data_IF_553691964255
#
_entry.id   IF_553691964255
#
_cell.length_a   1.000
_cell.length_b   1.000
_cell.length_c   1.000
_cell.angle_alpha   90.00
_cell.angle_beta   90.00
_cell.angle_gamma   90.00
#
_symmetry.space_group_name_H-M   'P 1'
#
loop_
_entity.id
_entity.type
_entity.pdbx_description
1 polymer ?
#
# COMPACT_ATOMS: atom_id res chain seq x y z
N UNK A 1 -36.98 -4.80 23.01
CA UNK A 1 -36.40 -6.28 22.30
C UNK A 1 -35.82 -5.58 20.88
N UNK A 2 -37.01 -5.75 20.08
CA UNK A 2 -36.54 -5.21 18.61
C UNK A 2 -35.96 -3.82 18.77
N UNK A 3 -35.80 -3.28 20.12
CA UNK A 3 -35.05 -2.13 19.57
C UNK A 3 -33.16 -2.14 20.15
N UNK A 4 -33.55 -3.54 20.65
CA UNK A 4 -31.70 -4.18 20.50
C UNK A 4 -30.94 -3.93 19.65
N UNK A 5 -31.41 -4.67 18.08
CA UNK A 5 -31.20 -4.98 16.77
C UNK A 5 -30.74 -3.48 16.02
N UNK A 6 -32.26 -2.47 16.53
CA UNK A 6 -31.46 -1.47 16.02
C UNK A 6 -30.08 -0.64 16.61
N UNK A 7 -29.97 -0.73 17.78
CA UNK A 7 -28.68 -0.39 18.44
C UNK A 7 -27.28 -1.04 18.07
N UNK A 8 -27.61 -2.10 17.47
CA UNK A 8 -26.43 -2.83 17.01
C UNK A 8 -26.20 -1.75 16.07
N UNK A 9 -26.87 -1.69 14.87
CA UNK A 9 -27.00 -1.02 13.91
C UNK A 9 -25.79 0.09 13.98
N UNK A 10 -26.13 0.91 14.78
CA UNK A 10 -25.69 1.78 14.97
C UNK A 10 -24.46 2.37 15.28
N UNK A 11 -23.98 1.15 16.17
CA UNK A 11 -22.50 1.11 16.34
C UNK A 11 -21.79 0.64 15.27
N UNK A 12 -22.76 -0.23 14.25
CA UNK A 12 -21.59 -0.60 13.32
C UNK A 12 -21.31 0.54 12.84
N UNK A 13 -22.26 1.65 12.11
CA UNK A 13 -22.26 2.23 11.54
C UNK A 13 -21.03 3.78 12.06
N UNK A 14 -20.98 3.72 13.43
CA UNK A 14 -20.14 4.27 14.18
C UNK A 14 -18.40 4.26 13.68
N UNK A 15 -18.22 2.45 13.83
CA UNK A 15 -16.72 2.38 13.60
C UNK A 15 -17.19 2.64 12.24
N UNK A 16 -17.32 2.60 11.03
CA UNK A 16 -17.28 3.08 9.74
C UNK A 16 -16.96 4.12 9.56
N UNK A 17 -17.58 5.53 10.60
CA UNK A 17 -16.96 6.42 10.57
C UNK A 17 -15.45 7.33 11.25
N UNK A 18 -15.47 5.86 12.16
CA UNK A 18 -14.05 6.18 13.46
C UNK A 18 -13.13 5.72 12.28
N UNK A 19 -13.05 5.21 11.35
CA UNK A 19 -11.80 5.07 10.46
C UNK A 19 -11.54 5.99 9.71
N UNK A 20 -9.91 6.10 9.83
CA UNK A 20 -8.97 6.90 9.42
C UNK A 20 -9.31 7.26 7.86
N UNK A 21 -9.49 8.18 7.40
CA UNK A 21 -9.99 8.33 5.82
C UNK A 21 -9.62 7.18 4.60
N UNK A 22 -10.54 7.10 3.75
CA UNK A 22 -10.15 6.00 2.72
C UNK A 22 -8.80 6.00 2.32
N UNK A 23 -8.43 4.75 1.94
CA UNK A 23 -7.25 4.76 1.11
C UNK A 23 -5.85 4.33 2.11
N UNK A 24 -6.41 4.77 3.74
CA UNK A 24 -5.02 5.27 4.49
C UNK A 24 -4.70 3.27 4.46
N UNK A 25 -5.32 2.53 4.92
CA UNK A 25 -5.03 1.11 5.40
C UNK A 25 -4.63 0.31 3.76
N UNK A 26 -5.38 0.40 2.96
CA UNK A 26 -4.99 0.07 1.46
C UNK A 26 -3.31 1.02 1.40
N UNK A 27 -2.86 2.20 1.08
CA UNK A 27 -1.60 2.57 1.23
C UNK A 27 -0.70 1.52 2.00
N UNK A 28 -1.12 1.78 3.98
CA UNK A 28 -0.36 1.21 4.31
C UNK A 28 0.25 -0.11 3.96
N UNK A 29 -0.81 -1.17 3.44
CA UNK A 29 -1.14 -2.22 2.70
C UNK A 29 0.12 -2.90 1.40
N UNK A 30 -0.08 -1.91 1.00
CA UNK A 30 0.56 -1.48 -0.53
C UNK A 30 1.81 -1.65 -0.04
N UNK A 31 2.10 -0.55 0.48
CA UNK A 31 3.69 0.46 0.82
C UNK A 31 4.34 -1.16 1.43
N UNK A 32 3.72 -1.71 2.61
CA UNK A 32 4.53 -3.11 2.98
C UNK A 32 4.46 -4.09 2.22
N UNK A 33 3.42 -4.69 1.37
CA UNK A 33 3.48 -5.41 0.68
C UNK A 33 4.84 -5.22 -0.67
N UNK A 34 5.15 -4.03 -1.08
CA UNK A 34 5.82 -3.72 -1.79
C UNK A 34 7.29 -3.68 -1.15
N UNK A 35 7.35 -3.07 -0.51
CA UNK A 35 8.82 -3.46 0.51
C UNK A 35 9.54 -4.75 0.96
N UNK A 36 8.30 -5.41 1.06
CA UNK A 36 8.01 -7.19 1.40
C UNK A 36 9.10 -7.78 0.19
N UNK A 37 8.05 -7.40 -1.02
CA UNK A 37 8.65 -7.93 -2.53
C UNK A 37 10.34 -7.39 -3.20
N UNK A 38 10.12 -6.23 -3.20
CA UNK A 38 11.28 -5.42 -3.06
C UNK A 38 13.42 -6.14 -2.21
N UNK A 39 13.06 -6.31 -0.99
CA UNK A 39 13.59 -6.88 -0.20
C UNK A 39 14.08 -8.48 -0.95
N UNK A 40 12.90 -9.06 -1.60
CA UNK A 40 12.98 -10.50 -1.65
C UNK A 40 13.90 -10.49 -3.22
N UNK A 41 13.66 -8.84 -4.01
CA UNK A 41 14.09 -9.25 -4.82
C UNK A 41 15.69 -8.98 -5.10
N UNK A 42 15.99 -7.81 -3.65
CA UNK A 42 17.54 -7.77 -3.71
C UNK A 42 17.77 -9.10 -3.39
N UNK A 43 17.04 -9.83 -2.61
CA UNK A 43 18.34 -11.15 -2.03
C UNK A 43 18.46 -11.82 -3.35
N UNK A 44 17.26 -12.23 -4.31
CA UNK A 44 17.55 -12.67 -5.50
C UNK A 44 18.74 -12.27 -6.26
N UNK A 45 19.35 -11.29 -5.75
CA UNK A 45 20.47 -10.60 -7.40
C UNK A 45 20.02 -8.96 -8.06
N UNK A 46 18.78 -9.14 -7.73
CA UNK A 46 17.93 -8.13 -8.74
C UNK A 46 18.58 -7.01 -8.35
N UNK A 47 19.04 -6.32 -7.34
CA UNK A 47 19.15 -4.84 -7.33
C UNK A 47 19.91 -3.91 -8.11
N UNK A 48 20.78 -4.42 -8.93
CA UNK A 48 21.41 -3.66 -9.70
C UNK A 48 20.89 -3.57 -11.18
N UNK A 49 19.39 -3.80 -11.38
CA UNK A 49 18.68 -3.83 -12.59
C UNK A 49 17.78 -2.34 -12.54
N UNK A 50 17.85 -1.72 -14.10
CA UNK A 50 16.81 -0.76 -13.78
C UNK A 50 15.32 -0.83 -13.60
N UNK A 51 14.58 -2.10 -13.71
CA UNK A 51 13.54 -2.15 -12.92
C UNK A 51 13.12 -2.08 -11.70
N UNK A 52 13.87 -2.77 -10.93
CA UNK A 52 14.19 -2.32 -9.41
C UNK A 52 14.67 -0.89 -8.89
N UNK A 53 15.75 0.15 -9.74
CA UNK A 53 15.81 0.96 -9.44
C UNK A 53 14.51 1.98 -9.95
N UNK A 54 13.57 1.66 -10.84
CA UNK A 54 12.20 2.21 -11.03
C UNK A 54 11.20 1.64 -9.75
N UNK A 55 11.25 0.32 -9.27
CA UNK A 55 10.58 -0.06 -8.17
C UNK A 55 11.01 0.96 -6.97
N UNK A 56 12.20 1.46 -7.08
CA UNK A 56 12.72 1.75 -5.39
C UNK A 56 12.08 3.26 -5.38
N UNK A 57 12.14 4.19 -6.64
CA UNK A 57 11.68 5.54 -7.02
C UNK A 57 10.52 5.47 -6.76
N UNK A 58 9.38 4.67 -7.22
CA UNK A 58 8.02 4.52 -7.00
C UNK A 58 7.74 4.46 -5.02
N UNK A 59 8.48 3.31 -4.70
CA UNK A 59 8.23 2.96 -3.58
C UNK A 59 8.39 4.23 -2.64
N UNK A 60 9.52 4.74 -2.71
CA UNK A 60 10.09 6.36 -2.18
C UNK A 60 8.96 7.16 -2.50
N UNK A 61 7.96 7.57 -3.65
CA UNK A 61 7.16 8.16 -3.71
C UNK A 61 5.78 8.17 -2.91
N UNK A 62 5.95 6.48 -2.96
CA UNK A 62 4.24 5.86 -2.21
C UNK A 62 4.45 6.60 -0.32
N UNK A 63 6.08 6.52 0.31
CA UNK A 63 6.14 7.13 1.27
C UNK A 63 5.76 8.39 1.87
N UNK A 64 6.57 8.92 0.84
CA UNK A 64 6.20 10.42 0.75
C UNK A 64 4.52 10.88 0.36
N UNK A 65 3.66 10.67 -0.29
CA UNK A 65 2.51 10.65 -0.49
C UNK A 65 2.13 10.29 1.11
N UNK A 66 2.28 9.21 1.42
CA UNK A 66 1.48 9.00 2.75
C UNK A 66 1.93 9.50 3.71
N UNK A 67 3.46 10.08 4.35
CA UNK A 67 3.45 11.62 5.22
C UNK A 67 2.57 12.37 4.34
N UNK A 68 2.32 12.76 3.54
CA UNK A 68 1.42 14.01 3.21
C UNK A 68 -0.17 13.58 3.42
N UNK A 69 -0.73 12.63 3.52
CA UNK A 69 -1.94 12.01 3.65
C UNK A 69 -2.53 12.15 2.45
N UNK A 70 -1.52 11.61 1.59
CA UNK A 70 -1.99 11.54 0.13
C UNK A 70 -2.52 10.08 -0.39
N UNK A 71 -3.09 9.69 0.40
CA UNK A 71 -3.30 7.94 0.23
C UNK A 71 -3.39 7.62 -1.43
N UNK A 72 -4.66 8.08 -1.56
CA UNK A 72 -4.64 7.30 -3.28
C UNK A 72 -3.52 7.59 -4.17
N UNK A 73 -2.88 8.90 -4.09
CA UNK A 73 -1.30 8.53 -4.65
C UNK A 73 -0.33 7.48 -3.98
N UNK A 74 -0.07 7.51 -2.65
CA UNK A 74 0.46 6.44 -2.11
C UNK A 74 0.12 4.83 -2.89
N UNK A 75 -1.08 4.56 -3.11
CA UNK A 75 -1.66 3.15 -2.95
C UNK A 75 -0.90 3.31 -4.73
N UNK A 76 -1.67 4.12 -5.61
CA UNK A 76 -1.31 4.00 -7.18
C UNK A 76 0.63 3.76 -7.48
N UNK A 77 1.24 5.35 -6.48
CA UNK A 77 2.59 4.53 -6.46
C UNK A 77 3.36 3.35 -6.22
N UNK A 78 3.02 2.96 -4.86
CA UNK A 78 2.83 1.42 -4.07
C UNK A 78 2.72 0.36 -5.76
N UNK A 79 1.71 0.98 -6.45
CA UNK A 79 0.71 -0.80 -7.26
C UNK A 79 2.21 -0.66 -8.47
N UNK A 80 2.75 0.57 -8.82
CA UNK A 80 3.12 0.62 -9.40
C UNK A 80 5.44 0.29 -9.32
N UNK A 81 5.21 0.31 -7.83
CA UNK A 81 6.47 -0.03 -7.69
C UNK A 81 6.62 -1.94 -7.63
N UNK A 82 4.95 -2.19 -6.98
CA UNK A 82 5.20 -3.87 -6.98
C UNK A 82 5.30 -4.09 -8.68
N UNK A 83 5.01 -3.33 -9.53
CA UNK A 83 4.87 -4.18 -10.92
C UNK A 83 6.49 -3.51 -11.59
N UNK A 84 6.92 -3.25 -10.88
CA UNK A 84 8.59 -2.95 -11.38
C UNK A 84 9.56 -3.67 -10.48
N UNK A 85 9.10 -4.25 -9.14
CA UNK A 85 9.51 -5.12 -8.58
C UNK A 85 9.45 -6.89 -9.50
N UNK A 86 8.47 -7.09 -9.93
CA UNK A 86 7.60 -8.11 -10.41
C UNK A 86 8.59 -8.11 -11.92
N UNK A 87 8.86 -7.16 -12.79
CA UNK A 87 9.86 -7.02 -13.78
C UNK A 87 11.12 -7.36 -13.35
N UNK A 88 11.41 -6.89 -12.43
CA UNK A 88 12.70 -6.60 -11.91
C UNK A 88 12.82 -8.80 -11.87
N UNK A 89 12.08 -9.06 -10.84
CA UNK A 89 12.34 -10.36 -10.81
C UNK A 89 12.11 -11.12 -11.92
N UNK A 90 11.36 -10.81 -12.62
CA UNK A 90 11.46 -11.74 -14.17
C UNK A 90 12.60 -11.55 -14.94
N UNK A 91 13.88 -10.35 -14.29
CA UNK A 91 14.85 -10.27 -15.18
C UNK A 91 14.80 -9.07 -16.33
N UNK A 92 13.88 -8.62 -16.20
CA UNK A 92 13.53 -7.33 -16.97
C UNK A 92 13.87 -6.01 -16.41
#
# INVERSE_FOLDING_TARGET
MKNLGILLLGSLILAGCASPGPGKADCDSQVSTAWQALDMAKAEGMAGGVSYSQAVVFLTAAKADKSMSSYGGCTDSAKKARFYISESRAGR
#
